data_IF_667250052217
#
_entry.id   IF_667250052217
#
_cell.length_a   1.000
_cell.length_b   1.000
_cell.length_c   1.000
_cell.angle_alpha   90.00
_cell.angle_beta   90.00
_cell.angle_gamma   90.00
#
_symmetry.space_group_name_H-M   'P 1'
#
loop_
_entity.id
_entity.type
_entity.pdbx_description
1 polymer ?
#
# COMPACT_ATOMS: atom_id res chain seq x y z
N UNK A 1 -11.96 19.41 1.90
CA UNK A 1 -13.72 19.47 1.89
C UNK A 1 -13.80 18.02 1.38
N UNK A 2 -14.15 17.29 2.58
CA UNK A 2 -14.29 15.45 1.94
C UNK A 2 -15.96 15.49 1.78
N UNK A 3 -16.94 16.64 1.74
CA UNK A 3 -18.10 16.29 1.07
C UNK A 3 -18.29 17.20 -0.01
N UNK A 4 -16.65 17.58 -0.97
CA UNK A 4 -17.01 17.70 -2.08
C UNK A 4 -16.48 16.53 -2.99
N UNK A 5 -17.74 16.00 -3.85
CA UNK A 5 -17.59 14.83 -5.01
C UNK A 5 -16.19 14.26 -5.86
N UNK A 6 -15.56 13.55 -5.60
CA UNK A 6 -14.39 12.94 -6.28
C UNK A 6 -14.95 13.70 -7.98
N UNK A 7 -16.41 12.95 -8.23
CA UNK A 7 -16.68 13.28 -9.63
C UNK A 7 -16.81 14.67 -10.10
N UNK A 8 -17.55 15.44 -8.55
CA UNK A 8 -17.10 17.05 -9.05
C UNK A 8 -15.78 17.64 -9.62
N UNK A 9 -15.29 17.20 -8.88
CA UNK A 9 -13.64 17.34 -9.02
C UNK A 9 -13.02 17.54 -10.11
N UNK A 10 -13.22 16.07 -10.57
CA UNK A 10 -12.70 15.46 -12.15
C UNK A 10 -13.13 16.39 -13.38
N UNK A 11 -14.80 16.45 -12.70
CA UNK A 11 -15.43 17.64 -14.06
C UNK A 11 -14.66 19.20 -14.31
N UNK A 12 -13.95 19.65 -12.81
CA UNK A 12 -13.91 21.17 -12.06
C UNK A 12 -11.98 21.15 -13.29
N UNK A 13 -11.69 20.54 -12.98
CA UNK A 13 -10.05 20.00 -13.48
C UNK A 13 -9.79 19.80 -14.71
N UNK A 14 -10.73 20.06 -15.74
CA UNK A 14 -11.08 19.66 -16.74
C UNK A 14 -9.67 18.79 -17.44
N UNK A 15 -10.00 17.20 -16.55
CA UNK A 15 -8.48 15.97 -16.81
C UNK A 15 -9.46 15.07 -18.23
N UNK A 16 -8.33 15.16 -19.00
CA UNK A 16 -8.57 14.07 -20.39
C UNK A 16 -8.74 12.64 -19.36
N UNK A 17 -10.06 12.36 -19.54
CA UNK A 17 -10.64 11.17 -19.35
C UNK A 17 -10.05 9.82 -20.23
N UNK A 18 -8.74 9.51 -20.04
CA UNK A 18 -8.02 8.20 -20.43
C UNK A 18 -8.59 6.60 -19.80
N UNK A 19 -9.44 6.48 -20.42
CA UNK A 19 -10.27 4.76 -19.54
C UNK A 19 -9.14 3.86 -19.21
N UNK A 20 -7.94 4.16 -19.50
CA UNK A 20 -6.63 3.40 -19.10
C UNK A 20 -6.72 3.40 -18.14
N UNK A 21 -6.39 4.36 -17.55
CA UNK A 21 -5.63 5.46 -16.11
C UNK A 21 -7.03 5.59 -15.08
N UNK A 22 -6.02 5.74 -13.92
CA UNK A 22 -7.37 6.88 -12.97
C UNK A 22 -7.17 8.29 -13.39
N UNK A 23 -7.60 9.04 -13.15
CA UNK A 23 -7.10 10.16 -13.78
C UNK A 23 -7.13 11.15 -13.06
N UNK A 24 -6.40 11.21 -11.99
CA UNK A 24 -5.73 11.69 -10.26
C UNK A 24 -4.93 10.98 -9.53
N UNK A 25 -4.45 9.66 -9.10
CA UNK A 25 -3.61 9.22 -8.58
C UNK A 25 -3.99 7.39 -8.96
N UNK A 26 -2.44 6.91 -8.38
CA UNK A 26 -2.54 5.83 -9.50
C UNK A 26 -2.30 4.70 -8.12
N UNK A 27 -2.07 5.32 -7.02
CA UNK A 27 -1.60 4.43 -5.91
C UNK A 27 -3.10 4.66 -5.05
N UNK A 28 -3.61 4.24 -4.04
CA UNK A 28 -4.30 4.08 -2.52
C UNK A 28 -4.06 3.85 -1.52
N UNK A 29 -4.27 4.57 -0.67
CA UNK A 29 -4.18 4.17 0.87
C UNK A 29 -4.91 4.00 1.53
N UNK A 30 -5.60 2.94 2.38
CA UNK A 30 -6.62 2.81 3.03
C UNK A 30 -6.34 2.00 4.38
N UNK A 31 -6.49 3.08 5.37
CA UNK A 31 -6.44 2.60 7.00
C UNK A 31 -7.86 2.32 7.89
N UNK A 32 -8.30 1.21 7.65
CA UNK A 32 -9.16 0.48 8.56
C UNK A 32 -9.12 0.07 10.14
N UNK A 33 -9.53 0.84 10.98
CA UNK A 33 -10.13 0.47 12.00
C UNK A 33 -10.71 0.34 12.96
N UNK A 34 -11.51 -0.79 11.94
CA UNK A 34 -12.68 -1.59 12.49
C UNK A 34 -13.08 -2.77 12.82
N UNK A 35 -13.43 -2.96 13.83
CA UNK A 35 -13.16 -3.97 14.74
C UNK A 35 -14.10 -5.59 13.96
N UNK A 36 -13.80 -6.24 13.37
CA UNK A 36 -14.09 -7.81 12.35
C UNK A 36 -14.68 -8.22 13.40
N UNK A 37 -15.56 -7.98 14.00
CA UNK A 37 -16.34 -8.69 15.29
C UNK A 37 -17.28 -9.96 14.15
N UNK A 38 -17.03 -10.64 14.47
CA UNK A 38 -17.72 -12.21 13.91
C UNK A 38 -19.30 -11.86 13.93
N UNK A 39 -20.02 -11.38 12.94
CA UNK A 39 -21.65 -11.37 13.25
C UNK A 39 -22.07 -12.80 13.37
N UNK A 40 -23.09 -12.19 14.38
CA UNK A 40 -24.02 -13.02 15.04
C UNK A 40 -25.47 -12.78 15.06
N UNK A 41 -26.61 -13.92 14.85
CA UNK A 41 -27.70 -13.66 14.69
C UNK A 41 -28.60 -14.85 15.31
N UNK A 42 -29.04 -14.45 16.84
CA UNK A 42 -29.47 -16.01 17.32
C UNK A 42 -28.59 -16.88 17.68
N UNK A 43 -28.48 -17.83 17.17
CA UNK A 43 -27.14 -18.99 17.16
C UNK A 43 -26.91 -19.56 15.95
N UNK A 44 -27.07 -18.76 15.10
CA UNK A 44 -25.92 -18.39 13.88
C UNK A 44 -24.26 -17.81 13.66
N UNK A 45 -23.78 -18.15 13.71
CA UNK A 45 -22.28 -18.00 13.68
C UNK A 45 -22.02 -17.71 11.84
N UNK A 46 -21.65 -16.14 11.47
CA UNK A 46 -21.10 -15.84 10.29
C UNK A 46 -19.48 -15.67 10.09
N UNK A 47 -18.87 -16.16 10.10
CA UNK A 47 -17.51 -15.97 9.26
C UNK A 47 -17.20 -15.43 8.18
N UNK A 48 -16.48 -14.89 7.95
CA UNK A 48 -16.12 -13.96 6.96
C UNK A 48 -15.62 -14.82 5.76
N UNK A 49 -15.85 -14.99 4.25
CA UNK A 49 -15.72 -15.80 3.40
C UNK A 49 -14.25 -14.83 2.22
N UNK A 50 -13.22 -14.79 2.51
CA UNK A 50 -12.37 -14.49 1.73
C UNK A 50 -12.32 -14.64 0.30
N UNK A 51 -13.22 -13.45 -0.44
CA UNK A 51 -13.08 -13.83 -1.48
C UNK A 51 -11.94 -12.89 -2.51
N UNK A 52 -11.37 -13.81 -3.76
CA UNK A 52 -10.40 -13.56 -4.33
C UNK A 52 -10.70 -13.02 -5.31
N UNK A 53 -10.66 -11.34 -5.37
CA UNK A 53 -10.20 -10.59 -6.29
C UNK A 53 -9.33 -10.67 -7.29
N UNK A 54 -9.86 -10.87 -8.60
CA UNK A 54 -8.82 -11.01 -9.59
C UNK A 54 -8.20 -10.07 -10.34
N UNK A 55 -8.89 -8.71 -10.03
CA UNK A 55 -8.46 -7.81 -10.71
C UNK A 55 -8.81 -6.28 -9.72
N UNK A 56 -7.52 -5.83 -9.96
CA UNK A 56 -6.95 -4.80 -9.60
C UNK A 56 -7.61 -3.48 -9.95
N UNK A 57 -8.20 -2.32 -9.38
CA UNK A 57 -8.77 -1.23 -9.37
C UNK A 57 -7.90 0.38 -9.75
N UNK A 58 -6.40 -0.18 -9.09
CA UNK A 58 -5.65 1.56 -9.35
C UNK A 58 -4.46 0.21 -9.29
N UNK A 59 -3.20 1.32 -9.30
CA UNK A 59 -1.51 0.42 -10.10
C UNK A 59 -1.63 -0.37 -8.92
N UNK A 60 -1.97 0.33 -7.70
CA UNK A 60 -1.38 -0.27 -6.47
C UNK A 60 -2.42 0.04 -5.29
N UNK A 61 -2.48 -0.77 -4.90
CA UNK A 61 -4.15 -0.11 -3.25
C UNK A 61 -3.15 -0.71 -2.13
N UNK A 62 -2.74 -0.17 -1.15
CA UNK A 62 -2.13 -0.51 0.12
C UNK A 62 -3.75 -0.51 1.33
N UNK A 63 -4.16 -1.68 1.51
CA UNK A 63 -4.96 -1.60 2.79
C UNK A 63 -4.27 -2.20 4.11
N UNK A 64 -4.23 -1.23 5.28
CA UNK A 64 -3.61 -1.19 5.80
C UNK A 64 -5.10 -1.32 7.26
N UNK A 65 -5.50 -2.46 7.87
CA UNK A 65 -6.19 -3.47 9.02
C UNK A 65 -5.37 -3.07 10.49
N UNK A 66 -6.55 -2.38 11.58
CA UNK A 66 -5.92 -2.58 12.42
C UNK A 66 -6.90 -3.83 13.08
N UNK A 67 -6.05 -5.17 13.60
CA UNK A 67 -6.48 -6.06 14.41
C UNK A 67 -5.88 -6.71 15.91
N UNK A 68 -6.56 -6.98 17.04
CA UNK A 68 -5.94 -7.49 17.69
C UNK A 68 -4.27 -6.41 18.08
N UNK A 69 -4.44 -5.37 18.02
CA UNK A 69 -3.27 -4.85 18.31
C UNK A 69 -2.24 -4.68 17.73
N UNK A 70 -2.52 -5.23 15.97
CA UNK A 70 -1.34 -5.57 14.91
C UNK A 70 -2.40 -4.84 13.65
N UNK A 71 -1.32 -4.08 13.08
CA UNK A 71 -1.69 -3.31 12.09
C UNK A 71 -1.17 -4.86 10.13
N UNK A 72 -2.64 -5.47 10.01
CA UNK A 72 -2.07 -5.96 9.02
C UNK A 72 -2.15 -5.14 7.28
N UNK A 73 -0.63 -5.31 7.05
CA UNK A 73 -1.15 -4.91 5.79
C UNK A 73 -1.01 -5.72 4.35
N UNK A 74 -2.46 -5.35 3.58
CA UNK A 74 -2.81 -6.18 2.10
C UNK A 74 -2.37 -5.30 1.03
N UNK A 75 -1.64 -5.54 0.41
CA UNK A 75 -1.11 -5.26 -1.11
C UNK A 75 -1.96 -5.92 -2.53
N UNK A 76 -2.99 -4.90 -2.79
CA UNK A 76 -3.08 -5.21 -4.61
C UNK A 76 -2.34 -4.18 -5.29
N UNK A 77 -2.20 -4.93 -6.28
CA UNK A 77 -1.21 -4.17 -7.66
C UNK A 77 -1.86 -4.80 -8.91
N UNK A 78 -1.51 -4.04 -9.84
CA UNK A 78 -1.37 -4.42 -11.66
C UNK A 78 -0.51 -5.43 -12.39
N UNK A 79 -1.03 -6.17 -12.44
CA UNK A 79 0.33 -7.81 -12.43
C UNK A 79 1.12 -7.31 -13.79
N UNK A 80 0.39 -6.31 -14.76
CA UNK A 80 0.53 -6.07 -16.28
C UNK A 80 1.97 -5.00 -15.76
N UNK A 81 1.58 -3.63 -14.27
CA UNK A 81 3.04 -3.33 -14.00
C UNK A 81 4.11 -3.60 -12.64
N UNK A 82 3.41 -4.34 -11.84
CA UNK A 82 4.37 -4.83 -10.95
C UNK A 82 4.37 -6.76 -11.06
N UNK A 83 5.64 -7.08 -10.85
CA UNK A 83 6.21 -8.31 -10.49
C UNK A 83 5.86 -8.78 -8.72
N UNK A 84 5.52 -9.70 -8.62
CA UNK A 84 5.62 -10.27 -6.88
C UNK A 84 6.69 -9.53 -6.22
N UNK A 85 7.96 -10.13 -6.78
CA UNK A 85 9.01 -9.57 -6.35
C UNK A 85 9.20 -8.12 -5.98
N UNK A 86 8.68 -6.93 -6.89
CA UNK A 86 8.69 -5.69 -6.92
C UNK A 86 7.98 -5.36 -5.57
N UNK A 87 6.77 -5.99 -5.28
CA UNK A 87 5.78 -5.76 -4.59
C UNK A 87 6.39 -6.18 -2.91
N UNK A 88 7.18 -6.96 -2.78
CA UNK A 88 7.33 -7.59 -1.60
C UNK A 88 8.71 -6.95 -1.10
N UNK A 89 9.75 -6.72 -2.08
CA UNK A 89 10.67 -5.50 -1.34
C UNK A 89 10.02 -4.48 -1.57
N UNK A 90 9.35 -3.94 -2.05
CA UNK A 90 8.34 -2.35 -1.44
C UNK A 90 8.19 -2.46 -0.31
N UNK A 91 7.56 -3.65 0.27
CA UNK A 91 6.69 -4.01 1.38
C UNK A 91 7.39 -4.00 2.62
N UNK A 92 8.37 -4.17 2.65
CA UNK A 92 10.25 -4.27 3.35
C UNK A 92 10.33 -3.02 3.27
N UNK A 93 10.28 -2.07 2.35
CA UNK A 93 11.01 -0.85 2.71
C UNK A 93 9.65 0.24 3.37
N UNK A 94 8.55 0.16 3.13
CA UNK A 94 7.08 0.08 3.51
C UNK A 94 7.82 0.38 5.29
N UNK A 95 7.63 -1.02 5.53
CA UNK A 95 8.11 -0.93 7.10
C UNK A 95 8.99 -0.80 7.60
N UNK A 96 10.02 -0.56 7.15
CA UNK A 96 11.66 -0.01 7.05
C UNK A 96 11.52 1.51 7.87
N UNK A 97 10.40 2.43 6.40
CA UNK A 97 10.16 3.64 7.06
C UNK A 97 9.35 4.18 7.81
N UNK A 98 8.53 3.36 8.54
CA UNK A 98 7.15 3.07 9.10
C UNK A 98 8.19 3.11 10.67
N UNK A 99 8.99 2.01 10.86
CA UNK A 99 9.86 1.44 12.00
C UNK A 99 10.87 2.76 12.14
N UNK A 100 11.40 3.16 11.22
CA UNK A 100 12.35 4.67 11.26
C UNK A 100 11.64 5.85 11.90
N UNK A 101 10.32 6.53 10.99
CA UNK A 101 9.56 7.08 11.61
C UNK A 101 9.02 7.08 13.10
N UNK A 102 8.55 6.01 13.25
CA UNK A 102 7.60 6.08 14.51
C UNK A 102 9.50 5.89 15.68
N UNK A 103 10.06 5.41 15.74
CA UNK A 103 11.44 5.29 16.46
C UNK A 103 11.77 6.80 16.58
N UNK A 104 11.72 7.54 15.69
CA UNK A 104 12.45 8.94 15.49
C UNK A 104 11.29 9.98 14.68
N UNK A 105 10.63 10.50 15.34
CA UNK A 105 9.46 11.20 15.04
C UNK A 105 9.51 12.59 14.42
N UNK A 106 11.12 12.63 14.43
CA UNK A 106 11.66 14.12 13.80
C UNK A 106 12.88 14.03 13.03
N UNK A 107 12.47 12.81 12.88
CA UNK A 107 13.90 12.73 11.65
C UNK A 107 13.41 13.13 10.34
N UNK A 108 14.04 13.43 9.39
CA UNK A 108 14.42 14.61 8.48
C UNK A 108 13.63 13.63 7.09
N UNK A 109 12.93 14.03 6.30
CA UNK A 109 12.88 12.60 5.44
C UNK A 109 14.03 12.45 4.30
N UNK A 110 14.69 13.09 3.94
CA UNK A 110 16.10 12.99 3.64
C UNK A 110 16.82 11.72 4.13
N UNK A 111 16.84 11.87 5.31
CA UNK A 111 17.54 10.65 6.25
C UNK A 111 16.52 9.35 6.65
N UNK A 112 15.51 9.33 6.34
CA UNK A 112 14.87 7.95 6.17
C UNK A 112 15.49 6.90 5.61
N UNK A 113 15.89 5.54 5.74
CA UNK A 113 16.42 4.72 5.30
C UNK A 113 14.95 3.56 5.37
N UNK A 114 15.02 3.16 3.85
CA UNK A 114 14.35 2.49 3.56
C UNK A 114 14.70 1.33 3.07
N UNK A 115 15.96 1.12 2.89
CA UNK A 115 16.36 -0.02 2.54
C UNK A 115 16.72 -1.29 3.41
N UNK A 116 16.53 -2.47 2.98
CA UNK A 116 17.06 -3.54 4.01
C UNK A 116 18.43 -3.47 4.27
N UNK A 117 19.06 -3.80 5.01
CA UNK A 117 20.72 -4.44 4.94
C UNK A 117 20.68 -4.95 3.90
N UNK A 118 20.16 -6.32 3.85
CA UNK A 118 20.51 -7.29 2.32
C UNK A 118 20.24 -6.86 1.45
N UNK A 119 19.05 -5.54 0.93
CA UNK A 119 19.66 -4.68 -0.26
C UNK A 119 20.74 -3.70 -0.15
N UNK A 120 21.32 -3.45 0.63
CA UNK A 120 21.80 -2.28 0.89
C UNK A 120 23.85 -3.31 0.65
N UNK A 121 23.84 -4.17 1.11
CA UNK A 121 24.90 -5.30 0.80
C UNK A 121 25.08 -5.34 -0.86
N UNK A 122 23.72 -5.94 -1.03
CA UNK A 122 23.52 -6.50 -2.12
C UNK A 122 23.90 -4.99 -3.61
N UNK A 123 22.89 -3.86 -3.33
CA UNK A 123 23.64 -2.71 -4.00
C UNK A 123 25.58 -2.08 -3.90
N UNK A 124 26.04 -2.54 -2.46
CA UNK A 124 27.34 -2.53 -2.45
C UNK A 124 28.03 -3.26 -3.20
N UNK A 125 27.99 -4.37 -3.37
CA UNK A 125 29.03 -5.21 -3.04
C UNK A 125 28.94 -6.27 -4.78
N UNK A 126 27.35 -5.94 -5.02
CA UNK A 126 27.27 -6.65 -6.18
C UNK A 126 26.95 -5.99 -7.45
N UNK A 127 26.39 -5.03 -7.31
CA UNK A 127 26.02 -3.75 -8.33
C UNK A 127 27.65 -2.86 -8.66
N UNK A 128 28.21 -2.39 -7.58
CA UNK A 128 28.85 -1.75 -7.58
C UNK A 128 30.51 -2.77 -8.08
N UNK A 129 30.58 -3.47 -8.17
CA UNK A 129 31.56 -4.25 -8.76
C UNK A 129 31.90 -4.32 -10.17
N UNK A 130 30.85 -4.04 -10.55
CA UNK A 130 30.71 -4.34 -12.06
C UNK A 130 31.39 -2.55 -12.80
N UNK A 131 32.27 -2.22 -12.49
CA UNK A 131 33.05 -0.69 -12.84
C UNK A 131 34.52 -1.50 -12.16
N UNK A 132 35.21 -2.33 -12.86
CA UNK A 132 36.35 -2.75 -12.52
C UNK A 132 36.89 -3.50 -13.66
#
# INVERSE_FOLDING_TARGET
NQDYPFEELLEDLDLHRDTSRNPLFDTMFVFQNMDMNPISIGELEFTPYQFKQSVSKFDLSLVATEIDNNIHLKVEYSTKLFKAETIERLMVHFTNIVQEVTNNPKIRLRNINMLSVEEEHCIMNEFNKKEN
#
